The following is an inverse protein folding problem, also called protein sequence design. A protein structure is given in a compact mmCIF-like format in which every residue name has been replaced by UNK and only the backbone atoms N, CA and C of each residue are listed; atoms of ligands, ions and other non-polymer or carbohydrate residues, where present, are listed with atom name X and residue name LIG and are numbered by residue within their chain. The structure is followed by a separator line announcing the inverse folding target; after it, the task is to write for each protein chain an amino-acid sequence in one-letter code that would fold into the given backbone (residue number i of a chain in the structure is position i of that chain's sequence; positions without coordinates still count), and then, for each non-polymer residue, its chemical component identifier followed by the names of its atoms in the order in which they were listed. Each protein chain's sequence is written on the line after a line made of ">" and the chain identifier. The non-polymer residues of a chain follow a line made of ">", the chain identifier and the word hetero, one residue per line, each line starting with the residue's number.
data_IF_744661288785
#
_entry.id   IF_744661288785
#
_cell.length_a   1.000
_cell.length_b   1.000
_cell.length_c   1.000
_cell.angle_alpha   90.00
_cell.angle_beta   90.00
_cell.angle_gamma   90.00
#
_symmetry.space_group_name_H-M   'P 1'
#
loop_
_entity.id
_entity.type
_entity.pdbx_description
1 polymer ?
#
# COMPACT_ATOMS: atom_id res chain seq x y z
N UNK A 1 10.79 0.49 22.06
CA UNK A 1 9.85 1.77 22.05
C UNK A 1 8.72 1.55 21.36
N UNK A 2 7.43 0.82 21.25
CA UNK A 2 6.66 1.21 20.44
C UNK A 2 6.31 2.58 20.39
N UNK A 3 6.71 3.38 19.45
CA UNK A 3 5.35 4.56 18.95
C UNK A 3 4.13 4.79 19.26
N UNK A 4 3.72 5.47 19.34
CA UNK A 4 2.18 5.57 19.40
C UNK A 4 2.18 6.05 17.84
N UNK A 5 2.13 5.08 16.98
CA UNK A 5 2.24 4.88 15.54
C UNK A 5 0.56 5.32 14.95
N UNK A 6 -0.62 5.01 15.84
CA UNK A 6 -2.15 5.11 15.58
C UNK A 6 -2.49 6.41 15.11
N UNK A 7 -1.45 7.46 14.99
CA UNK A 7 -2.18 8.94 14.86
C UNK A 7 -1.62 9.66 13.72
N UNK A 8 -0.34 9.41 13.35
CA UNK A 8 0.40 9.97 12.39
C UNK A 8 0.10 10.07 11.12
N UNK A 9 0.27 11.18 10.49
CA UNK A 9 -0.16 11.14 8.96
C UNK A 9 1.33 11.34 8.52
N UNK A 10 1.83 10.43 6.96
CA UNK A 10 2.55 10.23 6.53
C UNK A 10 2.72 10.46 5.37
N UNK A 11 4.00 11.04 4.67
CA UNK A 11 3.87 11.11 2.93
C UNK A 11 4.49 10.45 1.97
N UNK A 12 3.94 10.92 0.99
CA UNK A 12 5.42 10.02 -0.03
C UNK A 12 4.52 10.78 -1.16
N UNK A 13 5.85 10.83 -2.11
CA UNK A 13 5.77 11.09 -3.53
C UNK A 13 4.87 9.86 -4.60
N UNK A 14 3.80 10.15 -5.53
CA UNK A 14 3.61 8.99 -6.22
C UNK A 14 4.95 8.86 -7.29
N UNK A 15 4.82 7.86 -7.82
CA UNK A 15 6.08 7.65 -8.65
C UNK A 15 5.73 6.31 -9.74
N UNK A 16 6.09 6.03 -10.45
CA UNK A 16 5.77 5.50 -11.69
C UNK A 16 6.15 3.99 -11.30
N UNK A 17 5.59 2.88 -10.81
CA UNK A 17 6.16 1.54 -10.16
C UNK A 17 6.19 0.41 -11.50
N UNK A 18 6.26 -0.87 -11.30
CA UNK A 18 5.86 -1.72 -12.36
C UNK A 18 4.72 -1.80 -13.29
N UNK A 19 3.58 -1.10 -12.22
CA UNK A 19 1.88 -1.31 -13.06
C UNK A 19 1.51 -2.76 -12.96
N UNK A 20 1.91 -4.01 -12.18
CA UNK A 20 1.44 -5.39 -12.11
C UNK A 20 0.07 -4.94 -12.08
N UNK A 21 -0.08 -4.29 -10.61
CA UNK A 21 -1.33 -4.48 -9.73
C UNK A 21 -2.34 -4.15 -11.43
N UNK A 22 -2.10 -2.80 -12.48
CA UNK A 22 -3.41 -2.84 -12.97
C UNK A 22 -3.46 -3.69 -14.07
N UNK A 23 -2.86 -4.74 -14.21
CA UNK A 23 -3.44 -6.17 -15.30
C UNK A 23 -4.40 -6.88 -14.24
N UNK A 24 -4.23 -7.09 -12.98
CA UNK A 24 -4.97 -7.74 -12.19
C UNK A 24 -6.20 -6.65 -11.53
N UNK A 25 -6.67 -5.79 -11.99
CA UNK A 25 -7.51 -4.91 -11.61
C UNK A 25 -7.42 -4.38 -10.15
N UNK A 26 -6.36 -4.18 -9.77
CA UNK A 26 -5.55 -3.47 -8.45
C UNK A 26 -4.59 -2.58 -8.79
N UNK A 27 -5.06 -1.20 -9.44
CA UNK A 27 -4.10 -0.29 -9.69
C UNK A 27 -3.58 0.16 -8.41
N UNK A 28 -1.98 0.33 -8.20
CA UNK A 28 -1.85 0.53 -6.89
C UNK A 28 -0.63 2.25 -7.57
N UNK A 29 -0.72 2.79 -6.37
CA UNK A 29 0.29 4.49 -6.23
C UNK A 29 1.46 3.37 -6.10
N UNK A 30 2.32 4.04 -5.91
CA UNK A 30 4.27 3.68 -5.34
C UNK A 30 4.68 5.00 -4.90
N UNK A 31 5.30 4.96 -3.69
CA UNK A 31 5.40 5.72 -2.88
C UNK A 31 7.14 5.72 -2.87
N UNK A 32 7.86 7.33 -3.34
CA UNK A 32 9.65 7.01 -3.52
C UNK A 32 10.39 6.90 -2.26
N UNK A 33 9.37 7.11 -1.00
CA UNK A 33 9.95 7.42 0.17
C UNK A 33 9.49 6.04 1.16
N UNK A 34 9.76 4.37 1.01
CA UNK A 34 9.69 3.30 1.38
C UNK A 34 10.32 3.69 3.02
N UNK A 35 11.19 4.04 3.05
CA UNK A 35 12.45 4.43 4.66
C UNK A 35 10.97 4.90 6.18
N UNK A 36 9.74 5.75 5.51
CA UNK A 36 9.04 6.24 6.35
C UNK A 36 8.27 5.39 7.34
N UNK A 37 8.21 3.91 6.78
CA UNK A 37 7.51 2.87 7.24
C UNK A 37 8.67 1.82 8.52
N UNK A 38 10.18 2.70 7.87
CA UNK A 38 10.85 1.94 9.13
C UNK A 38 10.76 1.80 10.36
N UNK A 39 10.84 0.33 11.32
CA UNK A 39 9.86 0.22 12.11
C UNK A 39 8.67 -0.38 12.31
N UNK A 40 8.75 -0.09 11.10
CA UNK A 40 7.01 -1.26 11.02
C UNK A 40 7.02 -2.44 10.19
N UNK A 41 6.39 -3.51 10.81
CA UNK A 41 6.30 -4.90 10.07
C UNK A 41 6.53 -4.69 8.55
N UNK A 42 6.87 -5.46 7.70
CA UNK A 42 6.88 -5.84 6.44
C UNK A 42 5.17 -6.48 6.71
N UNK A 43 4.47 -5.73 5.35
CA UNK A 43 3.04 -6.82 5.13
C UNK A 43 2.22 -5.70 4.64
N UNK A 44 0.80 -6.22 4.80
CA UNK A 44 -0.16 -5.22 4.22
C UNK A 44 -1.31 -4.69 5.15
N UNK A 45 -1.54 -3.56 4.89
CA UNK A 45 -2.27 -2.59 6.24
C UNK A 45 -3.19 -2.27 5.80
N UNK A 46 -4.42 -2.11 6.62
CA UNK A 46 -5.37 -0.64 6.21
C UNK A 46 -4.86 0.39 5.93
N UNK A 47 -5.48 1.17 5.57
CA UNK A 47 -4.92 2.94 5.44
C UNK A 47 -5.78 3.70 5.29
N UNK A 48 -5.90 4.97 5.18
CA UNK A 48 -6.44 6.14 4.64
C UNK A 48 -5.53 7.25 4.21
N UNK A 49 -5.99 7.70 2.80
CA UNK A 49 -5.35 9.06 2.27
C UNK A 49 -6.01 10.07 1.76
N UNK A 50 -5.28 10.45 1.80
CA UNK A 50 -5.47 11.99 1.67
C UNK A 50 -5.28 12.53 0.52
N UNK A 51 -6.27 12.80 -0.57
CA UNK A 51 -5.56 13.69 -2.32
C UNK A 51 -7.08 14.59 -2.02
N UNK A 52 -6.28 15.83 -2.83
CA UNK A 52 -6.82 17.26 -2.47
C UNK A 52 -8.17 17.42 -1.62
N UNK A 53 -7.67 16.80 -0.81
CA UNK A 53 -8.14 17.22 0.44
C UNK A 53 -9.95 16.23 1.13
N UNK A 54 -10.04 15.04 -0.02
CA UNK A 54 -10.95 13.94 0.41
C UNK A 54 -9.81 13.13 0.93
N UNK A 55 -10.46 12.02 1.96
CA UNK A 55 -10.03 10.81 3.00
C UNK A 55 -10.46 9.99 2.00
N UNK A 56 -9.54 8.82 1.45
CA UNK A 56 -9.93 7.47 0.59
C UNK A 56 -9.43 6.31 1.58
N UNK A 57 -10.22 5.16 1.65
CA UNK A 57 -9.39 3.77 2.44
C UNK A 57 -8.61 3.30 1.36
N UNK A 58 -7.75 3.37 2.03
CA UNK A 58 -6.75 2.26 1.34
C UNK A 58 -5.79 1.16 1.57
N UNK A 59 -5.90 0.01 0.96
CA UNK A 59 -5.05 -1.20 1.42
C UNK A 59 -3.37 -0.92 0.76
N UNK A 60 -2.66 -0.79 2.01
CA UNK A 60 -1.33 -0.43 2.01
C UNK A 60 0.36 -1.92 1.47
N UNK A 61 0.45 -2.03 1.10
CA UNK A 61 2.02 -2.88 1.25
C UNK A 61 3.04 -2.06 1.42
N UNK A 62 4.16 -2.73 2.65
CA UNK A 62 4.73 -2.25 3.22
C UNK A 62 5.91 -3.45 2.87
N UNK A 63 7.24 -3.53 2.10
CA UNK A 63 7.47 -4.88 1.94
C UNK A 63 8.42 -4.96 1.12
N UNK A 64 9.73 -6.29 1.39
CA UNK A 64 10.74 -6.41 0.15
C UNK A 64 10.28 -6.53 -0.80
N UNK A 65 10.56 -6.32 -2.22
CA UNK A 65 10.33 -6.62 -3.97
C UNK A 65 11.81 -6.94 -4.43
N UNK A 66 11.51 -7.38 -4.95
CA UNK A 66 12.99 -8.01 -6.23
C UNK A 66 13.08 -7.17 -7.07
N UNK A 67 13.57 -6.21 -7.56
CA UNK A 67 13.41 -5.37 -8.50
C UNK A 67 15.29 -5.72 -9.07
N UNK A 68 15.44 -6.57 -10.03
CA UNK A 68 16.47 -6.29 -10.92
C UNK A 68 18.03 -6.81 -9.67
N UNK A 69 17.36 -8.19 -8.64
CA UNK A 69 18.45 -8.75 -8.01
C UNK A 69 18.25 -7.81 -6.71
N UNK A 70 17.95 -6.61 -6.71
CA UNK A 70 18.41 -5.88 -5.47
C UNK A 70 17.01 -6.15 -4.27
N UNK A 71 17.08 -6.40 -3.00
CA UNK A 71 16.02 -6.61 -2.08
C UNK A 71 15.47 -5.25 -1.92
N UNK A 72 14.27 -4.27 -2.55
CA UNK A 72 14.48 -2.70 -1.62
C UNK A 72 12.97 -3.36 -1.10
N UNK A 73 12.72 -2.38 0.32
CA UNK A 73 11.15 -2.34 0.64
C UNK A 73 10.30 -1.37 -0.59
N UNK A 74 9.07 -2.12 -1.19
CA UNK A 74 8.12 -1.76 -1.77
C UNK A 74 7.25 -0.57 -0.88
N UNK A 75 7.00 0.44 -1.15
CA UNK A 75 5.56 1.36 -0.65
C UNK A 75 4.31 1.41 -1.48
N UNK A 76 3.52 0.13 -1.63
CA UNK A 76 2.31 0.46 -2.65
C UNK A 76 0.92 0.66 -1.57
N UNK A 77 0.36 1.58 -2.54
CA UNK A 77 -0.97 1.52 -1.83
C UNK A 77 -2.16 1.28 -3.28
N UNK A 78 -3.12 0.66 -2.74
CA UNK A 78 -4.13 0.36 -3.70
C UNK A 78 -5.53 0.97 -3.11
N UNK A 79 -5.54 1.99 -3.72
CA UNK A 79 -6.89 3.29 -3.01
C UNK A 79 -8.04 2.81 -3.44
N UNK A 80 -9.04 2.69 -2.59
CA UNK A 80 -10.49 2.05 -3.01
C UNK A 80 -11.57 3.23 -3.82
N UNK A 81 -12.26 2.71 -4.60
CA UNK A 81 -12.53 3.87 -5.37
C UNK A 81 -12.06 4.89 -5.82
N UNK A 82 -10.81 4.75 -6.56
CA UNK A 82 -10.04 5.96 -6.85
C UNK A 82 -9.35 5.22 -8.25
N UNK A 83 -9.65 6.27 -9.31
CA UNK A 83 -9.36 5.78 -11.00
C UNK A 83 -8.47 7.12 -11.82
N UNK A 84 -7.97 7.97 -10.56
CA UNK A 84 -7.38 9.44 -11.28
C UNK A 84 -5.67 8.53 -11.57
N UNK A 85 -5.02 9.20 -12.62
CA UNK A 85 -3.31 9.37 -12.48
C UNK A 85 -3.11 10.75 -11.85
N UNK A 86 -1.80 10.06 -10.90
CA UNK A 86 -1.37 11.36 -9.97
C UNK A 86 0.07 11.10 -9.86
N UNK A 87 0.75 10.73 -11.33
CA UNK A 87 2.05 10.83 -11.21
C UNK A 87 2.56 11.97 -10.30
N UNK A 88 3.93 11.82 -9.96
CA UNK A 88 4.22 13.17 -8.90
C UNK A 88 3.66 13.96 -8.39
N UNK A 89 2.49 13.76 -8.07
CA UNK A 89 1.83 14.19 -7.16
C UNK A 89 2.45 13.95 -5.73
N UNK A 90 2.22 14.73 -4.58
CA UNK A 90 2.47 14.10 -3.09
C UNK A 90 1.31 13.98 -2.93
N UNK A 91 0.88 12.88 -1.61
CA UNK A 91 0.02 12.13 -1.05
C UNK A 91 -0.16 12.06 0.41
N UNK A 92 -1.08 12.32 1.08
CA UNK A 92 -0.67 12.05 2.29
C UNK A 92 -1.46 10.91 2.90
N UNK A 93 -1.04 10.25 4.22
CA UNK A 93 -1.35 8.55 4.32
C UNK A 93 -1.48 8.52 5.48
N UNK A 94 -2.19 7.05 6.14
CA UNK A 94 -1.97 6.97 7.63
C UNK A 94 -2.41 5.76 7.66
N UNK A 95 -1.54 4.70 8.61
CA UNK A 95 -1.80 3.09 8.36
C UNK A 95 -2.57 2.97 9.94
N UNK A 96 -3.52 1.95 9.73
CA UNK A 96 -4.58 1.90 11.02
C UNK A 96 -4.21 0.15 11.36
N UNK A 97 -4.50 -0.26 10.62
CA UNK A 97 -4.35 -2.25 11.03
C UNK A 97 -3.68 -2.66 9.93
N UNK A 98 -2.59 -3.37 10.85
CA UNK A 98 -1.93 -4.71 9.93
C UNK A 98 -3.13 -5.43 10.19
N UNK A 99 -2.76 -5.79 8.36
CA UNK A 99 -3.76 -7.65 7.98
C UNK A 99 -2.93 -8.64 7.99
N UNK A 100 -1.42 -8.85 7.38
CA UNK A 100 -1.15 -9.99 7.16
C UNK A 100 0.69 -9.59 7.04
N UNK A 101 1.31 -10.30 7.34
CA UNK A 101 2.71 -10.62 6.77
C UNK A 101 2.73 -10.72 5.23
N UNK A 102 3.89 -10.28 4.14
CA UNK A 102 3.73 -10.62 2.86
C UNK A 102 4.04 -12.06 2.36
N UNK A 103 3.43 -12.43 1.63
CA UNK A 103 3.18 -13.79 1.10
C UNK A 103 3.44 -13.98 -0.28
N UNK A 104 4.47 -15.13 -0.28
CA UNK A 104 4.64 -15.43 -2.03
C UNK A 104 3.75 -16.40 -2.61
N UNK A 105 3.02 -15.85 -3.96
CA UNK A 105 2.25 -16.56 -4.30
C UNK A 105 3.49 -17.60 -5.65
N UNK A 106 2.64 -18.63 -5.67
CA UNK A 106 2.92 -19.36 -7.07
C UNK A 106 2.25 -19.07 -8.34
N UNK A 107 0.96 -18.23 -8.27
CA UNK A 107 0.70 -17.59 -9.86
C UNK A 107 -0.28 -16.34 -9.54
N UNK A 108 -0.99 -15.67 -10.22
CA UNK A 108 -1.47 -14.48 -10.32
C UNK A 108 -3.14 -14.86 -10.02
N UNK A 109 -3.75 -16.15 -9.68
CA UNK A 109 -5.31 -16.31 -9.72
C UNK A 109 -4.94 -16.15 -7.44
N UNK A 110 -3.67 -16.68 -7.21
CA UNK A 110 -4.01 -16.70 -5.74
C UNK A 110 -3.90 -15.66 -5.36
N UNK A 111 -2.87 -14.45 -6.25
CA UNK A 111 -2.52 -13.25 -5.79
C UNK A 111 -3.73 -12.48 -5.69
N UNK A 112 -4.73 -12.23 -7.13
CA UNK A 112 -5.85 -12.08 -6.67
C UNK A 112 -6.97 -12.63 -5.73
N UNK A 113 -7.25 -13.35 -5.46
CA UNK A 113 -7.83 -13.98 -4.35
C UNK A 113 -7.71 -13.62 -3.31
N UNK A 114 -6.06 -13.51 -2.90
CA UNK A 114 -5.91 -12.58 -1.28
C UNK A 114 -6.02 -11.56 -1.43
N UNK A 115 -5.51 -10.50 -2.50
CA UNK A 115 -6.24 -9.14 -2.41
C UNK A 115 -7.79 -8.84 -2.14
N UNK A 116 -8.39 -9.75 -2.75
CA UNK A 116 -9.92 -9.65 -2.20
C UNK A 116 -10.00 -9.90 -0.85
N UNK A 117 -10.03 -10.95 -0.01
CA UNK A 117 -9.77 -11.25 1.32
C UNK A 117 -9.37 -10.04 2.04
N UNK A 118 -7.86 -9.34 1.68
CA UNK A 118 -7.34 -8.06 2.01
C UNK A 118 -8.07 -6.62 2.17
N UNK A 119 -8.91 -6.62 1.01
CA UNK A 119 -10.07 -5.47 0.65
C UNK A 119 -10.78 -5.78 2.03
N UNK A 120 -11.65 -7.01 1.78
CA UNK A 120 -12.92 -7.04 2.94
C UNK A 120 -12.39 -6.86 4.33
N UNK A 121 -11.14 -7.10 4.24
CA UNK A 121 -10.30 -6.84 5.45
C UNK A 121 -10.48 -5.23 6.27
N UNK A 122 -10.18 -4.57 5.11
CA UNK A 122 -10.32 -3.08 5.16
C UNK A 122 -11.67 -2.69 5.10
N UNK A 123 -12.88 -2.82 4.35
CA UNK A 123 -13.47 -2.30 4.53
C UNK A 123 -14.77 -2.88 6.24
N UNK A 124 -14.30 -3.87 7.15
CA UNK A 124 -14.23 -4.42 8.14
C UNK A 124 -13.48 -3.62 9.59
N UNK A 125 -12.17 -2.81 9.27
CA UNK A 125 -11.70 -2.07 10.16
C UNK A 125 -11.41 -1.08 10.88
N UNK A 126 -12.13 -0.15 9.18
CA UNK A 126 -11.97 1.36 9.14
C UNK A 126 -13.86 1.83 9.08
#
# INVERSE_FOLDING_TARGET
>A
MSPDTKNNWLKGKVIKGAQLGRKLGFPTINLDNPEVMEGFNPGVYASKVKIEGKIYKGLLYYGPKFIQGETKNALEIYILDFDKEIYGQEVVFQITNFIRPPIKFSDLDLLKKQMNEDLSSVLNKL
#
